data_IF_695180119599
#
_entry.id   IF_695180119599
#
_cell.length_a   1.000
_cell.length_b   1.000
_cell.length_c   1.000
_cell.angle_alpha   90.00
_cell.angle_beta   90.00
_cell.angle_gamma   90.00
#
_symmetry.space_group_name_H-M   'P 1'
#
loop_
_entity.id
_entity.type
_entity.pdbx_description
1 polymer ?
#
# COMPACT_ATOMS: atom_id res chain seq x y z
N UNK A 1 -2.99 -10.31 -15.43
CA UNK A 1 -3.89 -8.87 -17.01
C UNK A 1 -5.33 -8.26 -16.26
N UNK A 2 -6.01 -9.55 -15.83
CA UNK A 2 -7.37 -9.10 -15.25
C UNK A 2 -7.95 -9.70 -14.49
N UNK A 3 -7.19 -10.15 -13.23
CA UNK A 3 -7.29 -10.61 -11.64
C UNK A 3 -7.49 -8.97 -10.69
N UNK A 4 -8.13 -9.53 -9.74
CA UNK A 4 -8.79 -8.74 -8.37
C UNK A 4 -8.04 -7.46 -8.16
N UNK A 5 -6.49 -7.74 -8.31
CA UNK A 5 -5.39 -6.89 -7.62
C UNK A 5 -4.96 -5.76 -8.60
N UNK A 6 -4.95 -6.20 -9.62
CA UNK A 6 -4.68 -5.05 -10.97
C UNK A 6 -6.34 -4.21 -11.10
N UNK A 7 -7.15 -4.63 -11.05
CA UNK A 7 -8.36 -3.82 -10.85
C UNK A 7 -8.55 -2.94 -9.51
N UNK A 8 -8.00 -3.53 -8.40
CA UNK A 8 -8.08 -2.63 -7.21
C UNK A 8 -7.27 -1.79 -7.28
N UNK A 9 -5.86 -1.91 -7.86
CA UNK A 9 -4.87 -0.70 -8.40
C UNK A 9 -5.19 0.19 -9.45
N UNK A 10 -6.09 -0.05 -10.02
CA UNK A 10 -6.72 0.68 -11.26
C UNK A 10 -7.16 1.85 -10.14
N UNK A 11 -8.17 1.41 -9.77
CA UNK A 11 -9.64 1.94 -9.00
C UNK A 11 -8.76 3.02 -8.32
N UNK A 12 -8.07 2.45 -7.73
CA UNK A 12 -7.17 3.42 -6.70
C UNK A 12 -6.21 4.88 -6.99
N UNK A 13 -6.03 4.62 -8.36
CA UNK A 13 -5.21 5.54 -8.74
C UNK A 13 -6.38 5.97 -9.87
N UNK A 14 -7.65 5.92 -10.41
CA UNK A 14 -8.42 6.99 -10.75
C UNK A 14 -9.16 7.42 -9.82
N UNK A 15 -9.57 7.08 -8.43
CA UNK A 15 -9.62 8.25 -7.51
C UNK A 15 -8.71 9.08 -6.91
N UNK A 16 -7.70 8.55 -6.84
CA UNK A 16 -6.31 9.40 -6.17
C UNK A 16 -5.75 10.85 -7.64
N UNK A 17 -5.83 10.51 -8.70
CA UNK A 17 -6.17 11.55 -9.39
C UNK A 17 -6.57 12.08 -10.00
N UNK A 18 -8.63 11.39 -9.67
CA UNK A 18 -9.86 12.67 -9.23
C UNK A 18 -9.83 13.34 -8.52
N UNK A 19 -9.29 13.28 -7.28
CA UNK A 19 -8.57 14.07 -5.86
C UNK A 19 -7.93 14.74 -6.28
N UNK A 20 -6.60 14.51 -6.76
CA UNK A 20 -5.16 15.71 -7.08
C UNK A 20 -5.45 16.15 -8.18
N UNK A 21 -6.46 16.30 -9.27
CA UNK A 21 -7.13 16.92 -10.53
C UNK A 21 -8.07 17.50 -10.25
N UNK A 22 -8.83 18.20 -9.07
CA UNK A 22 -9.88 18.60 -8.61
C UNK A 22 -9.68 20.30 -9.06
N UNK A 23 -8.58 20.79 -8.95
CA UNK A 23 -8.47 21.77 -9.03
C UNK A 23 -8.31 22.10 -10.74
N UNK A 24 -9.03 21.40 -11.80
CA UNK A 24 -9.59 21.35 -12.87
C UNK A 24 -11.05 21.32 -13.17
N UNK A 25 -11.67 20.73 -12.10
CA UNK A 25 -13.20 20.85 -11.93
C UNK A 25 -13.46 21.96 -11.45
N UNK A 26 -15.29 22.00 -11.17
CA UNK A 26 -15.76 22.93 -9.97
C UNK A 26 -15.87 22.23 -9.00
N UNK A 27 -15.24 21.75 -8.55
CA UNK A 27 -15.05 20.95 -7.16
C UNK A 27 -14.19 21.91 -6.24
N UNK A 28 -14.94 22.42 -5.42
CA UNK A 28 -13.75 23.03 -4.28
C UNK A 28 -13.79 22.03 -3.51
N UNK A 29 -12.44 21.99 -2.56
CA UNK A 29 -11.82 21.30 -1.54
C UNK A 29 -11.74 21.99 -0.28
N UNK A 30 -12.20 21.77 0.22
CA UNK A 30 -11.54 22.68 1.68
C UNK A 30 -9.92 22.49 1.76
N UNK A 31 -9.17 23.42 2.05
CA UNK A 31 -7.87 23.62 2.66
C UNK A 31 -6.61 22.67 1.47
N UNK A 32 -7.23 22.41 0.12
CA UNK A 32 -6.56 21.70 -0.83
C UNK A 32 -5.33 22.17 -1.17
N UNK A 33 -4.44 21.64 -1.59
CA UNK A 33 -2.88 21.83 -1.32
C UNK A 33 -2.82 20.70 -2.84
N UNK A 34 -2.05 21.10 -4.32
CA UNK A 34 -1.51 20.39 -5.14
C UNK A 34 -0.63 19.40 -4.74
N UNK A 35 -0.56 18.48 -5.17
CA UNK A 35 0.80 17.12 -4.52
C UNK A 35 0.43 16.13 -5.48
N UNK A 36 1.12 15.53 -5.51
CA UNK A 36 1.95 14.17 -6.34
C UNK A 36 1.31 13.00 -5.73
N UNK A 37 0.64 11.96 -6.65
CA UNK A 37 0.06 11.15 -6.08
C UNK A 37 1.41 10.19 -5.70
N UNK A 38 1.00 10.19 -4.25
CA UNK A 38 2.31 9.40 -3.94
C UNK A 38 2.29 7.71 -4.38
N UNK A 39 3.54 6.89 -4.33
CA UNK A 39 4.06 5.43 -4.59
C UNK A 39 2.61 4.72 -4.18
N UNK A 40 1.82 3.55 -5.53
CA UNK A 40 1.58 2.63 -4.33
C UNK A 40 2.48 2.00 -3.51
N UNK A 41 1.42 1.28 -2.49
CA UNK A 41 1.55 0.95 -1.44
C UNK A 41 0.76 -0.92 -1.17
N UNK A 42 1.24 -1.25 -0.88
CA UNK A 42 0.56 -3.35 -0.41
C UNK A 42 1.13 -3.65 0.90
N UNK A 43 0.11 -3.69 1.54
CA UNK A 43 0.27 -4.94 2.68
C UNK A 43 -0.42 -5.92 2.66
N UNK A 44 0.72 -7.09 3.10
CA UNK A 44 0.46 -8.29 2.88
C UNK A 44 0.62 -9.20 4.23
N UNK A 45 -0.32 -10.62 3.70
CA UNK A 45 -0.40 -12.03 4.67
C UNK A 45 -0.61 -13.28 4.47
N UNK A 46 -0.55 -13.72 4.92
CA UNK A 46 -1.07 -14.76 4.20
C UNK A 46 -2.49 -15.46 5.08
N UNK A 47 -3.40 -16.33 4.14
CA UNK A 47 -4.89 -16.43 4.89
C UNK A 47 -5.12 -16.85 6.18
N UNK A 48 -3.76 -18.19 6.55
CA UNK A 48 -3.91 -18.13 7.97
C UNK A 48 -3.41 -17.31 9.22
N UNK A 49 -2.98 -16.49 8.63
CA UNK A 49 -2.34 -15.35 9.68
C UNK A 49 -0.72 -15.72 10.59
N UNK A 50 -0.34 -17.07 9.64
CA UNK A 50 1.36 -17.72 10.20
C UNK A 50 2.22 -16.68 9.70
N UNK A 51 3.25 -17.37 9.74
CA UNK A 51 4.47 -16.80 8.78
C UNK A 51 4.16 -16.40 7.52
N UNK A 52 4.59 -14.78 7.40
CA UNK A 52 4.59 -14.81 5.55
C UNK A 52 5.55 -15.37 4.74
N UNK A 53 5.08 -15.81 3.36
CA UNK A 53 5.76 -16.64 3.00
C UNK A 53 5.40 -16.35 1.13
N UNK A 54 6.02 -15.63 0.79
CA UNK A 54 6.10 -15.49 -0.81
C UNK A 54 5.92 -16.25 -1.60
N UNK A 55 5.97 -17.87 -1.41
CA UNK A 55 6.01 -19.34 -2.15
C UNK A 55 4.52 -19.38 -1.98
N UNK A 56 4.02 -19.51 -1.03
CA UNK A 56 2.40 -19.53 -0.95
C UNK A 56 1.78 -18.72 -1.69
N UNK A 57 1.40 -18.15 -3.30
CA UNK A 57 0.76 -17.15 -3.66
C UNK A 57 -0.02 -17.40 -3.82
N UNK A 58 -0.69 -18.69 -3.40
CA UNK A 58 -2.35 -18.87 -3.47
C UNK A 58 -3.06 -18.32 -2.08
N UNK A 59 -2.16 -18.33 -1.14
CA UNK A 59 -2.31 -18.29 0.20
C UNK A 59 -2.36 -16.76 0.36
N UNK A 60 -1.87 -15.82 -0.55
CA UNK A 60 -1.53 -14.36 -0.33
C UNK A 60 -3.00 -13.94 -0.11
N UNK A 61 -3.28 -12.67 0.42
CA UNK A 61 -3.84 -11.47 0.73
C UNK A 61 -3.58 -10.04 1.01
N UNK A 62 -4.02 -9.67 0.90
CA UNK A 62 -3.23 -8.23 0.66
C UNK A 62 -3.99 -6.40 0.71
N UNK A 63 -3.51 -5.97 0.98
CA UNK A 63 -4.69 -4.30 0.76
C UNK A 63 -3.43 -3.39 0.15
N UNK A 64 -4.06 -3.19 -0.85
CA UNK A 64 -3.43 -2.00 -1.55
C UNK A 64 -3.80 -0.43 -1.12
N UNK A 65 -2.78 0.54 -1.36
CA UNK A 65 -3.52 1.80 -1.01
C UNK A 65 -2.69 2.72 -1.50
N UNK A 66 -2.96 3.94 -1.73
CA UNK A 66 -2.02 5.17 -1.83
C UNK A 66 -2.79 6.19 -1.10
N UNK A 67 -1.67 6.68 0.04
CA UNK A 67 -1.25 7.98 0.73
C UNK A 67 -2.51 8.83 0.58
N UNK A 68 -3.26 9.56 0.69
CA UNK A 68 -3.94 10.84 0.71
C UNK A 68 -3.90 12.07 1.45
N UNK A 69 -3.36 13.41 1.22
CA UNK A 69 -3.85 14.49 2.24
C UNK A 69 -4.87 14.49 3.19
N UNK A 70 -4.53 15.25 3.92
CA UNK A 70 -5.32 14.87 5.42
C UNK A 70 -7.01 15.85 5.04
N UNK A 71 -6.51 17.19 4.09
CA UNK A 71 -7.25 17.59 3.77
C UNK A 71 -8.92 16.90 2.98
N UNK A 72 -8.39 15.30 2.60
CA UNK A 72 -9.19 14.26 1.79
C UNK A 72 -9.63 13.44 2.93
N UNK A 73 -11.24 13.97 3.01
CA UNK A 73 -12.19 13.10 3.85
C UNK A 73 -13.12 12.50 3.54
N UNK A 74 -14.07 11.90 4.32
CA UNK A 74 -15.16 10.69 3.41
C UNK A 74 -16.06 12.00 2.82
N UNK A 75 -16.40 13.23 2.34
CA UNK A 75 -16.85 14.01 1.77
C UNK A 75 -16.05 14.08 0.50
N UNK A 76 -15.00 14.05 0.47
CA UNK A 76 -13.97 14.40 -1.08
C UNK A 76 -14.04 12.75 -1.38
N UNK A 77 -13.84 11.86 -0.70
CA UNK A 77 -13.98 10.51 -1.00
C UNK A 77 -15.10 10.34 -1.73
N UNK A 78 -16.55 10.72 -1.10
CA UNK A 78 -17.20 10.26 -1.56
C UNK A 78 -17.88 10.90 -3.16
N UNK A 79 -17.06 12.14 -3.24
CA UNK A 79 -17.23 13.23 -4.72
C UNK A 79 -16.34 11.90 -5.44
N UNK A 80 -15.14 12.07 -5.34
CA UNK A 80 -14.33 11.69 -6.07
C UNK A 80 -15.15 10.23 -6.82
N UNK A 81 -15.46 9.38 -5.74
CA UNK A 81 -16.46 7.65 -5.73
C UNK A 81 -17.41 8.30 -7.08
N UNK A 82 -18.08 9.01 -7.04
CA UNK A 82 -18.86 9.71 -7.84
C UNK A 82 -18.55 9.89 -9.41
N UNK A 83 -17.94 10.95 -8.79
CA UNK A 83 -16.80 11.18 -10.68
C UNK A 83 -16.31 10.44 -11.19
N UNK A 84 -15.81 9.17 -10.29
CA UNK A 84 -15.25 7.78 -11.48
C UNK A 84 -16.18 7.28 -11.68
N UNK A 85 -17.23 6.68 -10.76
CA UNK A 85 -18.57 6.27 -11.51
C UNK A 85 -19.27 6.53 -12.94
N UNK A 86 -19.58 7.95 -12.98
CA UNK A 86 -19.70 8.42 -13.80
C UNK A 86 -18.96 8.15 -15.17
N UNK A 87 -17.36 8.38 -14.84
CA UNK A 87 -16.44 8.82 -15.91
C UNK A 87 -16.29 7.39 -16.41
N UNK A 88 -16.04 5.90 -15.39
CA UNK A 88 -15.71 5.09 -15.69
C UNK A 88 -16.67 4.13 -14.61
N UNK A 89 -17.88 3.91 -15.58
CA UNK A 89 -18.60 2.60 -15.00
C UNK A 89 -18.73 1.33 -14.66
N UNK A 90 -17.19 0.99 -15.49
CA UNK A 90 -17.52 -0.62 -15.10
C UNK A 90 -15.88 -0.84 -14.15
N UNK A 91 -15.38 0.74 -13.93
CA UNK A 91 -14.76 0.42 -13.02
C UNK A 91 -15.44 0.16 -11.05
N UNK A 92 -15.14 -1.40 -10.86
CA UNK A 92 -15.94 -1.49 -9.30
C UNK A 92 -15.16 -0.68 -8.44
N UNK A 93 -16.30 0.27 -7.39
CA UNK A 93 -15.35 1.10 -6.89
C UNK A 93 -15.65 0.72 -5.10
N UNK A 94 -16.68 0.01 -5.02
CA UNK A 94 -17.81 -0.82 -4.14
C UNK A 94 -16.68 -1.10 -2.47
N UNK A 95 -15.61 -1.75 -2.86
CA UNK A 95 -14.13 -2.18 -1.89
C UNK A 95 -13.59 -0.92 -1.48
N UNK A 96 -13.50 0.09 -2.06
CA UNK A 96 -12.83 1.27 -1.41
C UNK A 96 -13.25 1.97 -0.15
N UNK A 97 -12.17 2.57 0.57
CA UNK A 97 -12.09 3.14 2.15
C UNK A 97 -11.10 4.06 1.97
N UNK A 98 -11.63 4.84 2.95
CA UNK A 98 -10.33 5.72 3.87
C UNK A 98 -10.15 5.13 4.96
N UNK A 99 -9.07 4.89 5.25
CA UNK A 99 -8.35 5.08 6.57
C UNK A 99 -7.15 5.33 7.46
N UNK A 100 -7.45 6.35 7.98
CA UNK A 100 -6.12 6.38 9.28
C UNK A 100 -5.40 5.45 9.66
N UNK A 101 -4.03 4.99 9.06
CA UNK A 101 -3.11 3.81 9.14
C UNK A 101 -2.08 4.56 10.20
N UNK A 102 -1.82 3.70 11.62
CA UNK A 102 -0.79 4.05 12.22
C UNK A 102 0.04 2.43 12.20
N UNK A 103 0.98 2.60 11.46
CA UNK A 103 1.77 1.33 11.34
C UNK A 103 2.99 1.52 12.26
N UNK A 104 3.43 2.41 13.24
CA UNK A 104 4.31 2.26 14.00
C UNK A 104 5.81 1.89 14.18
N UNK A 105 6.08 1.50 14.81
CA UNK A 105 7.59 0.82 14.99
C UNK A 105 8.39 -0.01 13.76
N UNK A 106 8.84 0.38 12.73
CA UNK A 106 9.39 -0.73 11.66
C UNK A 106 10.69 -0.47 11.43
N UNK A 107 11.47 -1.57 10.66
CA UNK A 107 12.77 -1.65 10.00
C UNK A 107 11.74 -1.81 8.90
N UNK A 108 12.85 -0.56 7.83
CA UNK A 108 13.07 -0.80 6.38
C UNK A 108 14.10 -0.86 5.27
N UNK A 109 14.50 -1.33 4.61
CA UNK A 109 14.96 -1.65 3.46
C UNK A 109 14.74 -1.56 1.93
N UNK A 110 15.46 -0.65 0.94
CA UNK A 110 15.28 -0.23 -0.22
C UNK A 110 15.88 -2.06 -0.75
N UNK A 111 14.81 -2.65 -1.02
CA UNK A 111 14.54 -3.81 -2.04
C UNK A 111 15.34 -3.37 -3.96
N UNK A 112 16.07 -3.93 -4.76
CA UNK A 112 16.73 -3.32 -5.81
C UNK A 112 16.28 -4.93 -6.44
N UNK A 113 15.92 -4.61 -7.23
CA UNK A 113 15.70 -6.33 -8.04
C UNK A 113 13.98 -6.93 -8.44
N UNK A 114 13.80 -7.89 -8.70
CA UNK A 114 12.82 -8.57 -8.78
C UNK A 114 11.86 -9.15 -7.46
N UNK A 115 10.37 -8.41 -7.48
CA UNK A 115 9.74 -8.65 -5.92
C UNK A 115 9.83 -10.63 -5.43
N UNK A 116 9.82 -11.52 -6.57
CA UNK A 116 10.32 -12.92 -5.97
C UNK A 116 12.05 -12.94 -5.40
N UNK A 117 13.03 -11.97 -5.45
CA UNK A 117 14.35 -11.94 -4.50
C UNK A 117 14.05 -11.38 -3.24
N UNK A 118 13.04 -10.64 -2.89
CA UNK A 118 12.85 -9.60 -1.87
C UNK A 118 13.55 -11.34 -0.70
N UNK A 119 13.38 -11.92 -0.71
CA UNK A 119 13.80 -12.92 0.27
C UNK A 119 15.28 -12.52 1.43
N UNK A 120 16.42 -12.29 0.34
CA UNK A 120 17.33 -11.50 0.69
C UNK A 120 17.82 -10.12 1.50
N UNK A 121 16.46 -9.23 1.11
CA UNK A 121 16.06 -7.97 2.01
C UNK A 121 15.32 -8.32 3.11
N UNK A 122 14.74 -9.33 3.45
CA UNK A 122 13.63 -9.20 4.51
C UNK A 122 14.68 -9.92 5.52
N UNK A 123 15.68 -11.29 5.34
CA UNK A 123 16.78 -11.26 5.91
C UNK A 123 17.49 -10.52 6.58
N UNK A 124 17.97 -9.38 5.97
CA UNK A 124 19.05 -8.31 6.18
C UNK A 124 18.12 -7.51 7.13
N UNK A 125 16.92 -7.50 7.10
CA UNK A 125 16.03 -6.52 7.90
C UNK A 125 15.82 -7.46 9.44
N UNK A 126 15.30 -8.57 9.28
CA UNK A 126 15.33 -9.26 10.10
C UNK A 126 16.97 -9.90 11.52
N UNK A 127 17.70 -9.48 10.58
CA UNK A 127 19.39 -9.90 11.29
C UNK A 127 19.61 -8.43 11.68
N UNK A 128 19.20 -6.99 11.60
CA UNK A 128 19.34 -6.08 11.84
C UNK A 128 18.45 -5.38 13.45
N UNK A 129 17.39 -6.28 12.82
CA UNK A 129 16.09 -5.85 14.30
C UNK A 129 16.60 -6.73 15.41
N UNK A 130 16.99 -8.19 15.16
CA UNK A 130 17.24 -8.63 15.98
C UNK A 130 18.71 -8.07 17.07
N UNK A 131 19.68 -7.80 16.14
CA UNK A 131 20.99 -7.21 16.41
C UNK A 131 20.90 -5.68 17.25
N UNK A 132 19.81 -5.51 17.00
CA UNK A 132 19.18 -4.19 17.78
C UNK A 132 18.35 -4.42 19.19
N UNK A 133 18.23 -5.33 19.21
CA UNK A 133 17.13 -5.92 19.93
C UNK A 133 15.82 -5.73 20.19
N UNK A 134 15.51 -6.36 18.76
CA UNK A 134 14.00 -6.46 18.02
C UNK A 134 13.63 -7.26 17.95
N UNK A 135 12.44 -7.78 17.47
CA UNK A 135 11.80 -9.05 16.80
C UNK A 135 10.74 -8.65 15.35
N UNK A 136 10.47 -9.81 14.73
CA UNK A 136 9.34 -9.51 13.86
C UNK A 136 8.13 -9.10 14.44
N UNK A 137 7.35 -8.39 14.05
CA UNK A 137 5.62 -8.11 14.64
C UNK A 137 4.44 -8.00 13.89
N UNK A 138 5.42 -8.90 12.59
CA UNK A 138 4.17 -9.31 11.54
C UNK A 138 3.19 -10.52 11.95
N UNK A 139 2.17 -10.09 11.56
CA UNK A 139 0.76 -11.31 12.57
C UNK A 139 0.51 -10.25 14.23
N UNK A 140 1.28 -9.50 14.77
CA UNK A 140 0.96 -9.02 15.70
C UNK A 140 -0.06 -8.18 16.17
N UNK A 141 -0.96 -7.76 16.95
CA UNK A 141 -1.99 -6.97 16.90
C UNK A 141 -1.08 -5.63 17.54
N UNK A 142 -1.79 -4.11 16.84
CA UNK A 142 -1.13 -3.53 17.50
C UNK A 142 -2.03 -2.97 18.52
N UNK A 143 -2.24 -1.81 19.02
CA UNK A 143 -1.94 -1.23 20.18
C UNK A 143 -3.52 -0.44 19.95
N UNK A 144 -4.17 -0.49 18.40
CA UNK A 144 -5.34 0.13 17.83
C UNK A 144 -6.38 -1.43 16.91
N UNK A 145 -5.73 -2.61 17.46
CA UNK A 145 -6.60 -3.29 17.13
C UNK A 145 -6.54 -3.58 15.43
N UNK A 146 -5.49 -3.15 14.95
CA UNK A 146 -5.15 -3.89 13.89
C UNK A 146 -3.57 -4.60 13.60
N UNK A 147 -4.05 -5.55 12.94
CA UNK A 147 -3.00 -6.59 12.19
C UNK A 147 -1.54 -5.76 11.74
N UNK A 148 -0.53 -6.34 12.10
CA UNK A 148 0.83 -5.50 12.11
C UNK A 148 1.07 -6.44 10.67
N UNK A 149 1.18 -6.44 9.68
CA UNK A 149 1.90 -7.37 8.07
C UNK A 149 2.88 -6.36 7.30
N UNK A 150 2.85 -7.43 6.84
CA UNK A 150 4.47 -6.87 5.59
C UNK A 150 3.95 -5.90 4.69
N UNK A 151 4.74 -4.66 5.19
CA UNK A 151 4.14 -3.54 3.89
C UNK A 151 5.49 -3.02 2.59
N UNK A 152 5.36 -3.49 1.55
CA UNK A 152 6.05 -2.97 0.17
C UNK A 152 5.63 -1.43 0.16
N UNK A 153 6.18 -0.70 -0.78
CA UNK A 153 6.33 0.63 -1.12
C UNK A 153 6.55 0.86 -2.63
N UNK A 154 5.84 0.65 -3.43
CA UNK A 154 6.44 0.89 -5.14
C UNK A 154 6.46 1.48 -5.45
N UNK A 155 8.16 2.01 -5.52
CA UNK A 155 8.72 3.38 -6.55
C UNK A 155 8.95 2.92 -7.68
N UNK A 156 9.01 1.54 -8.53
CA UNK A 156 8.66 1.54 -9.55
C UNK A 156 7.79 1.27 -10.43
N UNK A 157 7.37 1.55 -11.55
CA UNK A 157 6.20 1.15 -12.10
C UNK A 157 6.79 -0.37 -12.72
N UNK A 158 6.28 -1.44 -12.36
CA UNK A 158 7.04 -3.15 -13.39
C UNK A 158 6.84 -3.14 -14.70
N UNK A 159 5.70 -2.20 -15.17
CA UNK A 159 5.60 -2.11 -16.25
C UNK A 159 6.67 -1.70 -17.56
N UNK A 160 6.79 -0.27 -16.82
CA UNK A 160 7.72 0.63 -17.48
C UNK A 160 9.54 0.15 -17.08
N UNK A 161 9.78 -0.39 -15.79
CA UNK A 161 11.43 0.14 -15.44
C UNK A 161 11.47 -1.84 -15.79
N UNK A 162 12.93 -2.22 -15.88
CA UNK A 162 13.75 -3.34 -16.03
C UNK A 162 13.48 -4.12 -14.69
N UNK A 163 13.18 -5.43 -14.52
CA UNK A 163 13.02 -6.25 -13.22
C UNK A 163 14.17 -6.05 -12.27
N UNK A 164 15.74 -5.89 -13.10
CA UNK A 164 16.65 -5.76 -12.11
C UNK A 164 17.07 -4.37 -11.37
N UNK A 165 16.16 -3.47 -11.94
CA UNK A 165 16.46 -1.99 -12.09
C UNK A 165 14.84 -1.48 -10.59
N UNK A 166 14.34 -2.31 -10.30
CA UNK A 166 13.00 -2.21 -9.72
C UNK A 166 13.20 -2.02 -8.37
N UNK A 167 12.60 -1.07 -8.11
CA UNK A 167 13.13 -0.15 -6.06
C UNK A 167 11.77 -0.21 -5.98
N UNK A 168 11.66 -1.37 -4.37
CA UNK A 168 10.87 -1.59 -3.70
C UNK A 168 10.86 -1.06 -2.55
N UNK A 169 10.37 -0.51 -1.58
CA UNK A 169 10.75 -0.25 0.15
C UNK A 169 10.53 -1.49 0.53
N UNK A 170 10.15 -1.96 1.19
CA UNK A 170 10.49 -3.22 2.15
C UNK A 170 10.78 -3.25 3.60
N UNK A 171 9.36 -3.25 4.04
CA UNK A 171 8.89 -2.48 5.64
C UNK A 171 8.52 -3.65 6.35
N UNK A 172 8.67 -4.11 7.60
CA UNK A 172 8.17 -5.05 8.60
C UNK A 172 8.17 -4.09 9.88
N UNK A 173 6.86 -4.33 10.38
CA UNK A 173 6.50 -3.97 11.53
C UNK A 173 7.68 -4.76 12.72
N UNK A 174 8.17 -3.83 13.66
CA UNK A 174 9.28 -4.85 14.96
C UNK A 174 8.54 -4.62 16.33
N UNK A 175 9.19 -4.83 17.03
CA UNK A 175 8.84 -4.85 18.39
C UNK A 175 10.07 -5.26 19.31
N UNK A 176 10.22 -4.53 20.47
CA UNK A 176 11.17 -5.16 21.33
C UNK A 176 10.73 -7.13 21.93
N UNK A 177 12.29 -7.38 21.98
CA UNK A 177 12.18 -9.14 22.30
C UNK A 177 11.50 -8.95 24.04
#
# INVERSE_FOLDING_TARGET
>A
PNGEYNKAVEVLYAISYTISMSYKSDKEIKDFRKYVVPPLEGLWWMKDDLFFDINRKHDLVWTSMIRQPEFVNSEVLKWALDEVNRKKPILDTSKVRLSNYTEGLCVQMMHIGHFDTEDVTVEKIDRFAYESGYQSAISKMSSEGILKRHHEIYLSDPRKVDPLKMKTVVRHPIEHI
#
